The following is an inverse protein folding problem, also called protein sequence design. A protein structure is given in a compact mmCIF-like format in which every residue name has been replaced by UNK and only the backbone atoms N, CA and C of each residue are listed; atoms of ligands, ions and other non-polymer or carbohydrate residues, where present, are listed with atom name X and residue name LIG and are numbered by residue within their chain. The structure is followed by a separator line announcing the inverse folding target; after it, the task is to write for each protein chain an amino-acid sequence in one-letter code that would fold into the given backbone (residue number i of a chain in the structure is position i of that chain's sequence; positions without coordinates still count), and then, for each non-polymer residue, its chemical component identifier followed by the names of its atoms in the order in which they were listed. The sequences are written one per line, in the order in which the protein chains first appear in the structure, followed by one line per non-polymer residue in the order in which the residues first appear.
data_IF_216349424903
#
_entry.id   IF_216349424903
#
_cell.length_a   1.000
_cell.length_b   1.000
_cell.length_c   1.000
_cell.angle_alpha   90.00
_cell.angle_beta   90.00
_cell.angle_gamma   90.00
#
_symmetry.space_group_name_H-M   'P 1'
#
loop_
_entity.id
_entity.type
_entity.pdbx_description
1 polymer ?
#
# COMPACT_ATOMS: atom_id res chain seq x y z
N UNK A 1 -1.45 0.46 33.03
CA UNK A 1 -1.44 -0.32 31.49
C UNK A 1 -0.60 -1.62 31.69
N UNK A 2 -0.74 -2.34 31.17
CA UNK A 2 -0.13 -3.98 31.32
C UNK A 2 1.08 -3.95 30.70
N UNK A 3 2.15 -4.44 30.84
CA UNK A 3 3.31 -4.55 29.81
C UNK A 3 2.73 -6.03 28.93
N UNK A 4 2.52 -5.91 27.52
CA UNK A 4 2.31 -6.84 26.17
C UNK A 4 2.34 -8.17 26.21
N UNK A 5 4.15 -8.45 27.01
CA UNK A 5 4.92 -9.50 27.10
C UNK A 5 4.85 -10.20 28.16
N UNK A 6 4.16 -9.83 29.64
CA UNK A 6 4.39 -10.51 30.28
C UNK A 6 2.95 -10.06 31.57
N UNK A 7 2.21 -9.15 31.06
CA UNK A 7 1.19 -8.55 32.05
C UNK A 7 1.80 -7.61 33.30
N UNK A 8 2.80 -7.70 33.45
CA UNK A 8 3.15 -6.93 34.86
C UNK A 8 3.11 -5.14 34.63
N UNK A 9 3.51 -4.59 35.58
CA UNK A 9 3.24 -3.35 35.60
C UNK A 9 3.93 -2.40 34.90
N UNK A 10 3.80 -1.78 33.87
CA UNK A 10 4.80 -0.75 33.26
C UNK A 10 5.53 0.00 33.68
N UNK A 11 6.51 -0.18 33.64
CA UNK A 11 8.02 1.22 34.05
C UNK A 11 8.07 2.34 33.10
N UNK A 12 7.72 3.56 34.01
CA UNK A 12 7.91 4.57 33.10
C UNK A 12 9.00 4.61 32.26
N UNK A 13 10.47 4.32 32.69
CA UNK A 13 11.67 3.94 31.29
C UNK A 13 11.73 3.12 30.52
N UNK A 14 10.53 2.13 30.69
CA UNK A 14 10.24 1.20 29.24
C UNK A 14 9.18 1.22 28.64
N UNK A 15 7.81 1.98 29.36
CA UNK A 15 6.68 2.03 28.55
C UNK A 15 6.85 1.74 26.70
N UNK A 16 6.02 0.64 26.10
CA UNK A 16 5.12 0.42 26.94
C UNK A 16 5.34 -1.16 28.19
N UNK A 17 6.48 -1.47 28.36
CA UNK A 17 7.09 -2.15 28.51
C UNK A 17 7.60 -2.72 30.39
N UNK A 18 7.56 -3.58 31.20
CA UNK A 18 7.63 -3.49 32.65
C UNK A 18 9.54 -3.49 32.53
N UNK A 19 10.06 -3.48 32.20
CA UNK A 19 11.95 -3.39 31.53
C UNK A 19 12.58 -3.86 30.50
N UNK A 20 13.53 -3.33 30.58
CA UNK A 20 14.67 -3.53 29.10
C UNK A 20 14.48 -4.73 28.61
N UNK A 21 14.48 -5.95 29.46
CA UNK A 21 14.54 -7.58 28.94
C UNK A 21 13.18 -7.87 28.17
N UNK A 22 11.70 -7.09 28.44
CA UNK A 22 10.74 -7.50 27.70
C UNK A 22 10.66 -6.73 26.58
N UNK A 23 11.45 -5.53 26.30
CA UNK A 23 11.19 -4.94 25.32
C UNK A 23 12.53 -5.36 23.74
N UNK A 24 13.29 -5.85 24.88
CA UNK A 24 14.53 -6.95 24.23
C UNK A 24 13.59 -8.45 23.13
N UNK A 25 12.84 -8.76 24.23
CA UNK A 25 11.69 -9.94 23.81
C UNK A 25 10.82 -9.83 22.49
N UNK A 26 10.23 -8.30 22.42
CA UNK A 26 9.24 -7.71 21.73
C UNK A 26 10.10 -7.66 20.41
N UNK A 27 11.49 -7.06 20.30
CA UNK A 27 11.93 -6.69 19.17
C UNK A 27 12.26 -7.78 18.65
N UNK A 28 12.89 -8.91 19.62
CA UNK A 28 13.23 -10.50 18.85
C UNK A 28 12.18 -10.75 18.44
N UNK A 29 10.85 -10.82 18.78
CA UNK A 29 9.20 -10.62 17.88
C UNK A 29 9.39 -10.62 16.47
N UNK A 30 9.53 -9.21 16.57
CA UNK A 30 9.53 -7.91 15.70
C UNK A 30 10.44 -8.90 14.44
N UNK A 31 11.52 -8.97 14.41
CA UNK A 31 12.87 -9.29 13.43
C UNK A 31 12.44 -11.29 13.52
N UNK A 32 11.86 -11.70 13.84
CA UNK A 32 11.32 -13.05 13.37
C UNK A 32 10.09 -13.27 12.66
N UNK A 33 9.72 -12.07 12.34
CA UNK A 33 8.05 -11.93 11.67
C UNK A 33 7.17 -12.56 12.13
N UNK A 34 7.10 -12.75 13.63
CA UNK A 34 6.12 -13.11 14.65
C UNK A 34 4.84 -11.75 14.98
N UNK A 35 4.77 -10.72 14.25
CA UNK A 35 3.29 -10.14 14.18
C UNK A 35 2.98 -10.40 12.66
N UNK A 36 1.64 -10.83 12.55
CA UNK A 36 1.00 -11.17 11.32
C UNK A 36 0.30 -10.57 11.48
N UNK A 37 -0.23 -9.56 10.19
CA UNK A 37 -1.58 -9.03 10.33
C UNK A 37 -2.42 -10.01 9.33
N UNK A 38 -3.75 -10.22 10.02
CA UNK A 38 -4.69 -11.26 9.60
C UNK A 38 -4.85 -10.59 7.98
N UNK A 39 -5.24 -11.35 7.16
CA UNK A 39 -5.92 -10.61 5.65
C UNK A 39 -6.48 -11.26 5.28
N UNK A 40 -7.54 -10.72 4.48
CA UNK A 40 -8.80 -11.65 3.89
C UNK A 40 -7.74 -12.29 2.95
N UNK A 41 -8.69 -13.67 2.79
CA UNK A 41 -8.03 -14.62 2.04
C UNK A 41 -7.44 -13.48 0.39
N UNK A 42 -6.67 -13.35 -0.14
CA UNK A 42 -6.31 -13.03 -1.26
C UNK A 42 -6.99 -14.04 -2.08
N UNK A 43 -8.18 -13.96 -2.98
CA UNK A 43 -8.81 -14.42 -4.32
C UNK A 43 -7.24 -14.21 -5.34
N UNK A 44 -7.11 -15.53 -5.47
CA UNK A 44 -5.65 -15.53 -6.69
C UNK A 44 -6.07 -14.69 -7.95
N UNK A 45 -5.10 -13.43 -7.71
CA UNK A 45 -4.96 -12.44 -8.91
C UNK A 45 -5.52 -11.17 -8.72
N UNK A 46 -5.75 -10.78 -8.13
CA UNK A 46 -6.14 -9.02 -8.22
C UNK A 46 -4.68 -8.44 -7.20
N UNK A 47 -3.56 -8.17 -8.39
CA UNK A 47 -3.31 -6.89 -7.52
C UNK A 47 -3.59 -5.39 -7.34
N UNK A 48 -3.83 -5.54 -6.35
CA UNK A 48 -4.76 -3.74 -6.33
C UNK A 48 -4.56 -2.33 -6.60
N UNK A 49 -3.64 -2.59 -7.02
CA UNK A 49 -2.38 -1.38 -7.74
C UNK A 49 -2.36 -1.37 -9.35
N UNK A 50 -2.78 -2.94 -10.06
CA UNK A 50 -2.92 -2.75 -11.67
C UNK A 50 -3.81 -2.21 -11.96
N UNK A 51 -4.60 -1.46 -11.83
CA UNK A 51 -5.82 -1.00 -11.88
C UNK A 51 -5.27 0.73 -12.73
N UNK A 52 -4.57 1.09 -12.24
CA UNK A 52 -4.36 2.62 -12.42
C UNK A 52 -3.11 2.37 -13.75
N UNK A 53 -2.59 1.89 -14.44
CA UNK A 53 -1.43 1.87 -15.24
C UNK A 53 -1.88 1.94 -16.69
N UNK A 54 -2.44 3.12 -17.21
CA UNK A 54 -2.80 2.97 -18.54
C UNK A 54 -1.66 2.10 -19.27
N UNK A 55 -2.71 0.56 -20.22
CA UNK A 55 -1.70 -0.18 -20.94
C UNK A 55 -1.34 0.98 -21.86
N UNK A 56 -0.16 0.57 -22.22
CA UNK A 56 0.58 1.91 -23.61
C UNK A 56 -0.39 1.34 -24.75
N UNK A 57 -0.38 2.19 -25.33
CA UNK A 57 -1.43 2.19 -26.74
C UNK A 57 -0.57 2.21 -27.56
N UNK A 58 -0.96 1.40 -28.64
CA UNK A 58 -0.17 0.96 -29.94
C UNK A 58 -0.53 2.32 -30.46
N UNK A 59 0.88 2.66 -31.03
CA UNK A 59 1.12 3.90 -31.67
C UNK A 59 1.45 3.72 -33.30
N UNK A 60 0.28 3.02 -33.47
CA UNK A 60 0.48 2.24 -35.54
C UNK A 60 -0.63 2.64 -35.80
N UNK A 61 -0.60 3.88 -36.13
CA UNK A 61 -1.58 4.41 -37.60
C UNK A 61 -3.05 4.57 -37.94
N UNK A 62 -3.29 5.62 -37.79
CA UNK A 62 -4.53 6.31 -38.79
C UNK A 62 -4.73 6.76 -39.46
N UNK A 63 -3.74 8.06 -40.32
CA UNK A 63 -4.56 8.92 -40.96
C UNK A 63 -5.49 8.35 -41.48
N UNK A 64 -6.42 9.57 -41.09
CA UNK A 64 -7.48 9.91 -42.16
C UNK A 64 -7.91 11.22 -41.62
N UNK A 65 -8.21 12.37 -42.60
CA UNK A 65 -8.67 13.71 -42.38
C UNK A 65 -9.80 13.55 -43.22
N UNK A 66 -10.85 14.92 -42.83
CA UNK A 66 -11.24 15.15 -43.78
C UNK A 66 -11.07 16.59 -44.36
N UNK A 67 -11.23 16.96 -45.69
CA UNK A 67 -12.03 18.04 -46.28
C UNK A 67 -13.03 18.71 -45.88
N UNK A 68 -13.07 20.07 -45.13
CA UNK A 68 -13.30 21.10 -44.87
C UNK A 68 -13.26 22.19 -45.31
N UNK A 69 -13.55 22.20 -47.01
CA UNK A 69 -13.69 23.77 -48.04
C UNK A 69 -14.16 25.02 -47.22
N UNK A 70 -13.99 26.34 -47.02
CA UNK A 70 -14.90 27.20 -46.60
C UNK A 70 -15.86 28.08 -46.96
N UNK A 71 -17.10 27.45 -46.88
CA UNK A 71 -17.87 28.03 -46.88
C UNK A 71 -17.95 30.03 -46.41
N UNK A 72 -18.61 30.60 -47.47
CA UNK A 72 -19.25 31.98 -46.97
C UNK A 72 -17.97 32.93 -46.63
N UNK A 73 -18.86 34.28 -47.80
CA UNK A 73 -19.27 35.45 -48.18
C UNK A 73 -20.03 36.06 -46.62
N UNK A 74 -19.49 36.87 -46.46
CA UNK A 74 -20.44 38.02 -45.25
C UNK A 74 -19.14 38.83 -44.72
N UNK A 75 -18.64 39.44 -44.25
CA UNK A 75 -19.21 40.94 -45.08
C UNK A 75 -17.73 42.20 -45.58
#
# INVERSE_FOLDING_TARGET
MSCPICGKDTDPRYRPFCSRRCADIDLGRWLKGGYVLPGDAAEDGADPLAEDLPSGQDMSGQDRGPSGGPSGRLN
#
